data_IF_425471699546
#
_entry.id   IF_425471699546
#
_cell.length_a   1.000
_cell.length_b   1.000
_cell.length_c   1.000
_cell.angle_alpha   90.00
_cell.angle_beta   90.00
_cell.angle_gamma   90.00
#
_symmetry.space_group_name_H-M   'P 1'
#
loop_
_entity.id
_entity.type
_entity.pdbx_description
1 polymer ?
#
# COMPACT_ATOMS: atom_id res chain seq x y z
N UNK A 1 -14.27 -9.69 5.03
CA UNK A 1 -14.38 -8.01 5.26
C UNK A 1 -14.96 -7.02 5.20
N UNK A 2 -15.49 -6.44 6.68
CA UNK A 2 -16.55 -5.29 6.44
C UNK A 2 -15.80 -3.95 5.50
N UNK A 3 -17.00 -3.59 4.31
CA UNK A 3 -16.48 -2.28 4.06
C UNK A 3 -17.06 -1.28 4.11
N UNK A 4 -16.21 -0.32 4.33
CA UNK A 4 -16.19 0.75 4.84
C UNK A 4 -17.64 1.80 3.94
N UNK A 5 -18.81 1.62 4.43
CA UNK A 5 -20.23 2.22 3.82
C UNK A 5 -19.60 3.77 4.50
N UNK A 6 -20.44 4.53 3.03
CA UNK A 6 -20.87 6.33 3.59
C UNK A 6 -19.24 6.94 3.25
N UNK A 7 -18.45 6.71 2.50
CA UNK A 7 -17.03 7.02 2.39
C UNK A 7 -17.50 7.56 0.70
N UNK A 8 -17.39 8.79 0.38
CA UNK A 8 -17.14 9.18 -1.14
C UNK A 8 -15.77 8.73 -1.46
N UNK A 9 -15.51 7.08 -2.06
CA UNK A 9 -14.49 6.70 -2.18
C UNK A 9 -14.90 5.49 -3.61
N UNK A 10 -14.76 5.92 -4.93
CA UNK A 10 -14.70 5.04 -5.87
C UNK A 10 -14.50 3.57 -6.01
N UNK A 11 -14.20 3.07 -4.62
CA UNK A 11 -13.86 1.70 -4.60
C UNK A 11 -13.69 1.25 -3.61
N UNK A 12 -14.28 -0.79 -3.62
CA UNK A 12 -14.34 -1.34 -2.73
C UNK A 12 -13.09 -1.43 -1.47
N UNK A 13 -12.95 -0.43 -0.80
CA UNK A 13 -12.63 -0.36 0.42
C UNK A 13 -12.58 -1.11 1.44
N UNK A 14 -11.37 -1.12 2.43
CA UNK A 14 -11.69 -1.98 3.62
C UNK A 14 -10.07 -1.86 4.13
N UNK A 15 -10.80 -2.28 6.06
CA UNK A 15 -9.52 -1.82 6.86
C UNK A 15 -8.14 -2.96 6.91
N UNK A 16 -7.58 -2.72 6.81
CA UNK A 16 -6.17 -3.77 6.44
C UNK A 16 -5.09 -3.40 7.84
N UNK A 17 -5.00 -4.64 8.00
CA UNK A 17 -3.42 -4.94 9.23
C UNK A 17 -2.52 -4.55 8.84
N UNK A 18 -1.27 -4.75 9.00
CA UNK A 18 -0.32 -4.95 8.75
C UNK A 18 0.56 -5.30 7.88
N UNK A 19 1.68 -4.95 7.01
CA UNK A 19 2.00 -5.52 5.82
C UNK A 19 3.82 -6.47 6.54
N UNK A 20 3.77 -7.72 6.23
CA UNK A 20 4.82 -8.72 6.27
C UNK A 20 5.83 -8.80 5.39
N UNK A 21 7.17 -8.94 5.24
CA UNK A 21 8.32 -9.13 4.38
C UNK A 21 8.79 -10.34 5.24
N UNK A 22 8.75 -11.67 4.02
CA UNK A 22 9.56 -12.75 4.80
C UNK A 22 9.37 -12.96 6.46
N UNK A 23 8.28 -12.74 6.89
CA UNK A 23 7.19 -13.16 8.28
C UNK A 23 7.66 -11.90 9.03
N UNK A 24 8.23 -10.74 8.79
CA UNK A 24 8.59 -10.19 9.57
C UNK A 24 7.69 -8.42 9.41
N UNK A 25 6.83 -8.04 10.41
CA UNK A 25 6.65 -6.86 10.28
C UNK A 25 7.18 -5.41 9.85
N UNK A 26 6.88 -4.90 8.57
CA UNK A 26 6.99 -3.78 8.50
C UNK A 26 6.71 -2.49 9.40
N UNK A 27 5.84 -2.86 10.47
CA UNK A 27 5.53 -1.63 11.07
C UNK A 27 4.74 -0.29 10.77
N UNK A 28 4.94 0.07 9.21
CA UNK A 28 4.07 1.02 8.97
C UNK A 28 2.62 0.88 8.98
N UNK A 29 2.09 -0.53 8.63
CA UNK A 29 0.91 -0.45 8.89
C UNK A 29 -0.18 -1.13 10.55
N UNK A 30 1.18 -1.00 11.34
CA UNK A 30 0.93 -1.66 12.72
C UNK A 30 -0.56 -1.14 13.39
N UNK A 31 -1.06 0.08 13.14
CA UNK A 31 -2.18 1.02 13.75
C UNK A 31 -3.57 0.92 12.58
N UNK A 32 -3.09 -0.31 12.14
CA UNK A 32 -4.31 -0.12 10.64
C UNK A 32 -4.10 0.48 9.57
N UNK A 33 -4.11 0.16 8.04
CA UNK A 33 -3.97 1.07 7.25
C UNK A 33 -5.85 0.64 6.75
N UNK A 34 -6.13 1.69 5.73
CA UNK A 34 -7.12 1.02 4.48
C UNK A 34 -6.40 1.07 3.34
N UNK A 35 -7.42 -0.24 2.37
CA UNK A 35 -6.78 -0.56 1.50
C UNK A 35 -8.01 -0.87 0.39
N UNK A 36 -8.12 -0.52 -1.07
CA UNK A 36 -9.13 -0.66 -2.25
C UNK A 36 -8.52 -2.29 -3.17
N UNK A 37 -9.38 -3.15 -3.52
CA UNK A 37 -9.22 -3.83 -3.88
C UNK A 37 -9.46 -3.58 -5.98
N UNK A 38 -8.64 -3.40 -6.67
CA UNK A 38 -8.84 -2.52 -7.77
C UNK A 38 -8.60 -3.74 -8.90
N UNK A 39 -9.22 -4.34 -9.21
CA UNK A 39 -8.84 -5.20 -10.57
C UNK A 39 -8.18 -4.44 -12.27
N UNK A 40 -8.32 -3.08 -11.58
CA UNK A 40 -7.93 -2.23 -13.05
C UNK A 40 -6.32 -2.14 -12.88
N UNK A 41 -6.00 -2.07 -11.53
CA UNK A 41 -4.63 -2.14 -11.19
C UNK A 41 -3.64 -3.03 -11.23
N UNK A 42 -2.64 -3.11 -11.72
CA UNK A 42 -1.58 -4.84 -12.21
C UNK A 42 -0.67 -4.57 -11.07
N UNK A 43 -0.57 -3.00 -10.43
CA UNK A 43 0.90 -3.03 -9.69
C UNK A 43 0.12 -2.48 -8.13
N UNK A 44 0.81 -3.10 -7.06
CA UNK A 44 0.70 -2.25 -5.78
C UNK A 44 1.33 -0.91 -5.65
N UNK A 45 0.00 -0.29 -5.23
CA UNK A 45 0.71 1.43 -5.24
C UNK A 45 0.14 1.84 -3.69
N UNK A 46 1.35 2.46 -3.03
CA UNK A 46 1.08 2.98 -1.92
C UNK A 46 1.69 4.78 -1.56
N UNK A 47 1.04 5.57 -0.93
CA UNK A 47 1.25 6.85 -0.41
C UNK A 47 2.06 6.93 0.92
N UNK A 48 2.79 7.85 0.37
CA UNK A 48 4.06 8.86 1.30
C UNK A 48 4.89 7.49 2.47
N UNK A 49 4.07 6.84 3.11
CA UNK A 49 4.54 6.03 4.82
C UNK A 49 4.69 4.59 3.53
N UNK A 50 3.40 4.42 2.88
CA UNK A 50 3.94 2.94 2.30
C UNK A 50 4.42 2.76 1.02
N UNK A 51 5.66 3.64 0.50
CA UNK A 51 6.32 3.65 -0.48
C UNK A 51 7.70 3.31 0.59
N UNK A 52 7.59 3.35 1.79
CA UNK A 52 9.12 2.74 2.53
C UNK A 52 8.85 1.06 2.56
N UNK A 53 7.39 0.81 2.57
CA UNK A 53 7.40 -0.75 2.59
C UNK A 53 7.41 -1.45 1.06
N UNK A 54 7.29 -0.30 -0.06
CA UNK A 54 7.72 -1.14 -1.68
C UNK A 54 8.83 -0.86 -1.87
N UNK A 55 10.49 0.09 -1.16
CA UNK A 55 11.51 0.06 -1.11
C UNK A 55 12.10 -1.36 -0.22
N UNK A 56 11.31 -1.72 0.66
CA UNK A 56 12.02 -2.36 1.82
C UNK A 56 11.17 -3.71 0.46
N UNK A 57 10.39 -4.14 0.15
CA UNK A 57 10.12 -5.41 -0.97
C UNK A 57 10.72 -5.59 -1.98
N UNK A 58 11.16 -4.35 -2.67
CA UNK A 58 12.08 -3.78 -3.99
C UNK A 58 13.67 -4.86 -3.56
N UNK A 59 14.04 -4.26 -2.18
CA UNK A 59 15.49 -4.51 -1.59
C UNK A 59 15.45 -5.82 -1.12
N UNK A 60 14.34 -6.90 -0.59
CA UNK A 60 14.47 -8.34 -0.30
C UNK A 60 14.23 -9.11 -1.74
N UNK A 61 13.74 -8.54 -3.02
CA UNK A 61 13.65 -9.46 -3.53
C UNK A 61 14.60 -9.04 -5.10
N UNK A 62 15.43 -8.27 -5.12
CA UNK A 62 16.42 -7.22 -5.83
C UNK A 62 15.44 -6.81 -7.05
N UNK A 63 14.69 -6.14 -6.25
CA UNK A 63 14.07 -5.36 -7.79
C UNK A 63 14.56 -3.59 -7.94
N UNK A 64 15.02 -3.56 -8.72
CA UNK A 64 15.09 -2.13 -9.27
C UNK A 64 13.96 -1.12 -8.68
N UNK A 65 14.36 -0.24 -8.33
CA UNK A 65 12.88 0.84 -7.46
C UNK A 65 13.33 1.78 -8.20
N UNK A 66 12.04 2.21 -9.27
CA UNK A 66 11.86 3.02 -9.71
C UNK A 66 10.85 4.38 -9.32
N UNK A 67 11.63 5.60 -9.08
CA UNK A 67 10.93 6.45 -8.23
C UNK A 67 10.36 7.47 -9.74
N UNK A 68 8.76 7.11 -9.57
CA UNK A 68 8.34 8.02 -10.19
C UNK A 68 7.53 9.40 -9.66
N UNK A 69 8.28 10.04 -10.41
CA UNK A 69 7.77 11.66 -9.73
C UNK A 69 6.28 12.06 -9.70
N UNK A 70 5.56 11.39 -11.07
CA UNK A 70 4.13 11.83 -11.16
C UNK A 70 3.13 11.79 -9.47
N UNK A 71 3.45 11.86 -8.71
CA UNK A 71 2.93 12.05 -7.77
C UNK A 71 3.42 12.97 -6.76
N UNK A 72 4.18 13.40 -6.84
CA UNK A 72 4.41 15.28 -6.43
C UNK A 72 3.62 16.38 -7.10
N UNK A 73 2.30 16.45 -6.21
CA UNK A 73 1.93 18.23 -6.39
C UNK A 73 2.10 18.58 -5.32
N UNK A 74 2.46 19.89 -5.25
CA UNK A 74 2.48 20.58 -3.68
C UNK A 74 1.14 20.37 -2.92
#
# INVERSE_FOLDING_TARGET
MPMKKGKLFFGWQFDMGNVEIDGKTTGFCANGCAAIADSGILMLAGKDVTFAIIIEVNHVIGATGVIVSQYGKP
#
